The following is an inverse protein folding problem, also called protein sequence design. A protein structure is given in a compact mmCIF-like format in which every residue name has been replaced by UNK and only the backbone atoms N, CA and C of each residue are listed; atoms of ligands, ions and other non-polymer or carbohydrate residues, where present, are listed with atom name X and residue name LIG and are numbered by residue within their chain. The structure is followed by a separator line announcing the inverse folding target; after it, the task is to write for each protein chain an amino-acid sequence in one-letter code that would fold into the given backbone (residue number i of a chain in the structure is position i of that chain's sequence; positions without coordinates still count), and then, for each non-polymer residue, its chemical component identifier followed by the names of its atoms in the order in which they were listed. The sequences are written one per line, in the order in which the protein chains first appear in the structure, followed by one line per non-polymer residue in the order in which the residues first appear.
data_IF_491102977957
#
_entry.id   IF_491102977957
#
_cell.length_a   1.000
_cell.length_b   1.000
_cell.length_c   1.000
_cell.angle_alpha   90.00
_cell.angle_beta   90.00
_cell.angle_gamma   90.00
#
_symmetry.space_group_name_H-M   'P 1'
#
loop_
_entity.id
_entity.type
_entity.pdbx_description
1 polymer ?
#
# COMPACT_ATOMS: atom_id res chain seq x y z
N UNK A 1 26.60 8.35 10.97
CA UNK A 1 26.24 8.35 12.45
C UNK A 1 24.60 8.20 13.09
N UNK A 2 24.70 6.77 13.97
CA UNK A 2 23.99 6.43 13.76
C UNK A 2 22.33 7.40 14.79
N UNK A 3 22.56 8.11 15.32
CA UNK A 3 21.27 8.31 15.30
C UNK A 3 20.71 9.66 15.13
N UNK A 4 21.23 10.05 13.66
CA UNK A 4 20.85 10.69 12.05
C UNK A 4 19.96 10.02 11.68
N UNK A 5 20.58 8.58 11.27
CA UNK A 5 19.91 7.28 10.48
C UNK A 5 18.42 6.93 11.09
N UNK A 6 18.92 7.01 13.07
CA UNK A 6 17.99 6.08 13.49
C UNK A 6 16.39 7.12 13.49
N UNK A 7 16.90 8.61 13.81
CA UNK A 7 15.70 9.54 13.82
C UNK A 7 14.90 9.41 12.29
N UNK A 8 15.49 9.89 10.94
CA UNK A 8 15.29 9.67 9.97
C UNK A 8 14.76 8.24 9.55
N UNK A 9 14.98 7.15 10.02
CA UNK A 9 14.18 6.07 10.03
C UNK A 9 12.73 6.09 10.88
N UNK A 10 12.64 6.51 11.90
CA UNK A 10 11.64 7.05 13.06
C UNK A 10 10.68 8.02 11.99
N UNK A 11 11.32 8.68 11.86
CA UNK A 11 9.94 9.74 11.15
C UNK A 11 9.62 9.61 10.09
N UNK A 12 10.35 8.50 9.08
CA UNK A 12 10.09 8.19 7.75
C UNK A 12 8.95 7.20 8.06
N UNK A 13 9.16 6.04 9.16
CA UNK A 13 7.89 5.28 9.66
C UNK A 13 6.85 5.86 9.81
N UNK A 14 6.74 6.92 10.86
CA UNK A 14 5.66 7.67 11.28
C UNK A 14 5.11 8.80 10.75
N UNK A 15 5.76 9.33 9.09
CA UNK A 15 5.05 9.88 7.71
C UNK A 15 4.36 8.78 7.02
N UNK A 16 4.97 7.72 6.90
CA UNK A 16 4.48 6.60 6.66
C UNK A 16 2.76 6.08 6.93
N UNK A 17 3.07 6.13 8.21
CA UNK A 17 1.81 6.06 8.68
C UNK A 17 0.47 7.21 8.90
N UNK A 18 1.24 7.76 8.77
CA UNK A 18 0.19 8.95 8.46
C UNK A 18 -0.91 9.31 7.02
N UNK A 19 0.40 9.12 6.18
CA UNK A 19 -0.22 8.95 4.70
C UNK A 19 -1.15 7.87 4.55
N UNK A 20 0.10 7.04 4.93
CA UNK A 20 -0.83 5.44 4.64
C UNK A 20 -2.62 5.70 5.44
N UNK A 21 -2.83 6.25 6.33
CA UNK A 21 -4.21 6.63 7.08
C UNK A 21 -5.42 7.72 6.06
N UNK A 22 -4.03 8.42 6.05
CA UNK A 22 -4.99 9.63 5.08
C UNK A 22 -5.33 8.82 3.80
N UNK A 23 -4.46 7.90 2.81
CA UNK A 23 -4.25 7.61 1.48
C UNK A 23 -5.77 6.46 1.58
N UNK A 24 -6.09 5.45 2.46
CA UNK A 24 -6.94 4.36 3.27
C UNK A 24 -8.63 5.81 2.95
N UNK A 25 -8.36 6.23 3.44
CA UNK A 25 -9.70 7.37 4.06
C UNK A 25 -10.24 8.01 2.16
N UNK A 26 -8.78 8.63 1.62
CA UNK A 26 -9.32 8.88 0.64
C UNK A 26 -9.72 7.82 -0.85
N UNK A 27 -8.98 6.25 -0.86
CA UNK A 27 -9.30 5.55 -1.41
C UNK A 27 -10.71 5.67 -1.44
N UNK A 28 -11.48 4.92 0.22
CA UNK A 28 -12.84 4.25 0.55
C UNK A 28 -13.90 6.01 -0.03
N UNK A 29 -12.94 7.25 0.26
CA UNK A 29 -14.06 8.30 0.06
C UNK A 29 -14.05 8.83 -1.63
N UNK A 30 -13.06 8.62 -2.40
CA UNK A 30 -13.19 9.41 -3.50
C UNK A 30 -12.57 8.16 -5.07
N UNK A 31 -12.45 7.12 -4.39
CA UNK A 31 -11.93 6.05 -5.21
C UNK A 31 -12.70 4.73 -5.07
N UNK A 32 -14.27 4.93 -4.68
CA UNK A 32 -15.32 3.85 -4.70
C UNK A 32 -14.96 2.22 -5.67
N UNK A 33 -14.26 2.42 -6.80
CA UNK A 33 -14.15 1.12 -7.81
C UNK A 33 -12.95 0.46 -7.33
N UNK A 34 -11.89 1.42 -6.85
CA UNK A 34 -10.80 0.69 -6.51
C UNK A 34 -11.17 -0.22 -4.60
N UNK A 35 -11.82 0.39 -4.24
CA UNK A 35 -12.45 -0.26 -3.00
C UNK A 35 -13.17 -1.22 -2.92
N UNK A 36 -13.86 -1.56 -3.98
CA UNK A 36 -14.47 -2.92 -4.38
C UNK A 36 -13.33 -3.44 -5.31
N UNK A 37 -12.95 -3.01 -5.89
CA UNK A 37 -11.48 -4.44 -6.26
C UNK A 37 -11.20 -4.78 -4.79
N UNK A 38 -10.46 -4.07 -4.13
CA UNK A 38 -9.69 -4.26 -3.14
C UNK A 38 -10.79 -5.36 -2.27
N UNK A 39 -12.12 -5.24 -1.78
CA UNK A 39 -13.01 -5.99 -1.07
C UNK A 39 -13.17 -7.34 -2.01
N UNK A 40 -12.98 -7.38 -3.46
CA UNK A 40 -12.91 -8.45 -4.43
C UNK A 40 -11.89 -9.68 -4.06
N UNK A 41 -10.39 -9.26 -3.82
CA UNK A 41 -9.23 -9.54 -3.83
C UNK A 41 -9.37 -10.33 -2.47
N UNK A 42 -10.22 -9.27 -1.45
CA UNK A 42 -9.86 -9.88 0.10
C UNK A 42 -10.91 -10.78 0.11
N UNK A 43 -11.83 -11.08 -0.57
CA UNK A 43 -12.75 -12.51 -0.32
C UNK A 43 -12.27 -14.22 -1.41
N UNK A 44 -11.17 -13.74 -2.16
CA UNK A 44 -10.13 -14.26 -3.08
C UNK A 44 -9.04 -14.76 -2.20
N UNK A 45 -8.17 -13.83 -1.14
CA UNK A 45 -7.37 -14.10 -0.36
C UNK A 45 -8.27 -15.11 0.77
N UNK A 46 -9.34 -14.32 1.51
CA UNK A 46 -9.72 -14.88 2.82
C UNK A 46 -9.88 -16.72 2.18
N UNK A 47 -10.51 -16.79 0.91
CA UNK A 47 -10.57 -18.28 0.37
C UNK A 47 -9.19 -19.26 0.98
N UNK A 48 -8.54 -18.91 0.43
CA UNK A 48 -6.99 -18.99 0.31
C UNK A 48 -6.18 -19.40 1.69
N UNK A 49 -6.41 -18.05 2.18
CA UNK A 49 -5.90 -18.17 3.86
C UNK A 49 -6.43 -19.20 4.83
N UNK A 50 -8.09 -19.51 4.55
CA UNK A 50 -8.68 -20.18 5.27
C UNK A 50 -9.04 -19.45 6.70
N UNK A 51 -9.00 -18.11 6.41
CA UNK A 51 -9.51 -17.24 7.65
C UNK A 51 -9.79 -15.59 6.69
N UNK A 52 -10.71 -15.16 7.56
CA UNK A 52 -11.67 -13.47 7.23
C UNK A 52 -10.45 -12.90 7.39
N UNK A 53 -10.08 -12.00 6.61
CA UNK A 53 -8.83 -11.13 6.06
C UNK A 53 -10.59 -9.89 6.35
N UNK A 54 -9.55 -8.85 7.14
CA UNK A 54 -10.51 -7.53 7.51
C UNK A 54 -10.54 -6.57 6.57
N UNK A 55 -11.45 -5.66 6.42
CA UNK A 55 -11.45 -5.01 4.92
C UNK A 55 -10.11 -3.77 4.82
N UNK A 56 -9.59 -3.53 6.14
CA UNK A 56 -8.32 -2.83 6.08
C UNK A 56 -7.37 -3.49 5.61
N UNK A 57 -7.15 -5.03 5.31
CA UNK A 57 -5.78 -5.61 5.75
C UNK A 57 -5.80 -6.00 4.08
N UNK A 58 -7.12 -5.90 3.38
CA UNK A 58 -7.32 -6.42 2.05
C UNK A 58 -6.76 -5.22 1.21
N UNK A 59 -7.62 -4.16 1.69
CA UNK A 59 -7.63 -2.63 1.06
C UNK A 59 -5.58 -2.29 1.20
N UNK A 60 -4.81 -2.47 2.18
CA UNK A 60 -4.17 -2.39 2.23
C UNK A 60 -3.12 -3.49 1.03
N UNK A 61 -3.42 -4.86 1.18
CA UNK A 61 -2.47 -5.18 0.11
C UNK A 61 -2.73 -4.79 -1.48
N UNK A 62 -4.11 -4.16 -1.37
CA UNK A 62 -4.45 -3.37 -2.89
C UNK A 62 -3.69 -2.57 -3.16
N UNK A 63 -3.18 -1.97 -2.26
CA UNK A 63 -2.87 -0.40 -2.25
C UNK A 63 -1.03 -0.75 -2.49
N UNK A 64 -0.50 -1.69 -1.66
CA UNK A 64 0.46 -1.71 -1.95
C UNK A 64 0.99 -2.65 -3.03
N UNK A 65 0.36 -3.30 -3.70
CA UNK A 65 0.80 -4.39 -5.06
C UNK A 65 0.73 -3.15 -6.55
N UNK A 66 -0.45 -1.95 -6.09
CA UNK A 66 -0.55 -1.13 -6.81
C UNK A 66 0.63 0.01 -6.90
N UNK A 67 1.31 0.06 -5.60
CA UNK A 67 2.18 0.99 -5.38
C UNK A 67 3.46 0.25 -5.47
N UNK A 68 4.01 -1.01 -5.76
CA UNK A 68 4.87 -1.93 -5.80
C UNK A 68 4.68 -1.91 -7.76
N UNK A 69 4.09 -1.77 -7.84
CA UNK A 69 4.07 -2.38 -9.71
C UNK A 69 4.23 -0.86 -10.29
N UNK A 70 3.92 0.03 -9.78
CA UNK A 70 4.17 1.42 -10.11
C UNK A 70 5.61 1.60 -9.78
N UNK A 71 6.22 1.39 -8.83
CA UNK A 71 7.46 2.09 -8.62
C UNK A 71 8.34 0.95 -9.40
N UNK A 72 8.27 -0.57 -9.78
CA UNK A 72 8.47 -1.49 -10.81
C UNK A 72 8.62 -0.85 -12.25
N UNK A 73 7.41 -0.57 -12.69
CA UNK A 73 7.52 0.33 -13.70
C UNK A 73 8.63 1.46 -14.35
N UNK A 74 8.39 2.37 -13.16
CA UNK A 74 9.14 4.00 -13.02
C UNK A 74 10.71 3.36 -13.00
N UNK A 75 11.05 1.83 -12.12
CA UNK A 75 12.63 1.70 -12.17
C UNK A 75 12.48 1.32 -13.57
N UNK A 76 12.16 0.18 -13.77
CA UNK A 76 12.64 -0.03 -15.31
C UNK A 76 13.02 1.42 -16.62
N UNK A 77 11.84 2.11 -16.65
CA UNK A 77 11.82 3.01 -17.37
C UNK A 77 13.20 4.38 -16.93
N UNK A 78 13.44 4.40 -15.94
CA UNK A 78 14.26 5.83 -15.43
C UNK A 78 15.97 4.67 -15.72
N UNK A 79 15.79 3.70 -15.88
CA UNK A 79 17.14 2.68 -15.72
C UNK A 79 17.52 2.25 -17.29
N UNK A 80 16.62 1.64 -17.71
CA UNK A 80 16.39 1.77 -19.29
C UNK A 80 16.99 3.00 -20.54
N UNK A 81 16.50 4.61 -19.71
CA UNK A 81 17.00 5.80 -19.95
C UNK A 81 18.52 6.33 -19.67
N UNK A 82 19.14 5.65 -18.63
CA UNK A 82 20.30 6.00 -18.33
C UNK A 82 21.55 5.33 -18.89
#
# INVERSE_FOLDING_TARGET
MPAKTGASHALSSFVSLIVGTVLSKYVWTYTPPLAEAGALAGRHLSGLVGTPLSRETTGGFVVVLLLSFLWGVIYHLARDEG
#
